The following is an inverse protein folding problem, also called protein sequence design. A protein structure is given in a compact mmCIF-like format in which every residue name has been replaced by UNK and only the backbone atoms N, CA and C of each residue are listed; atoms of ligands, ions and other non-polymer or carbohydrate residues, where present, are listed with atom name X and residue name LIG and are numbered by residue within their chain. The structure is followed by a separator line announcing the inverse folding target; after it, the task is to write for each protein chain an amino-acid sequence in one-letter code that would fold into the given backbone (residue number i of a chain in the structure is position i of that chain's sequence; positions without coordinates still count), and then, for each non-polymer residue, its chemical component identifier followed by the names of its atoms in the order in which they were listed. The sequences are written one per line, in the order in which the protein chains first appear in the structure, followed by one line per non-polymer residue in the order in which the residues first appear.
data_IF_990462866894
#
_entry.id   IF_990462866894
#
_cell.length_a   1.000
_cell.length_b   1.000
_cell.length_c   1.000
_cell.angle_alpha   90.00
_cell.angle_beta   90.00
_cell.angle_gamma   90.00
#
_symmetry.space_group_name_H-M   'P 1'
#
loop_
_entity.id
_entity.type
_entity.pdbx_description
1 polymer ?
#
# COMPACT_ATOMS: atom_id res chain seq x y z
N UNK A 1 1.73 -18.83 11.02
CA UNK A 1 2.27 -17.97 11.18
C UNK A 1 1.92 -16.63 12.38
N UNK A 2 2.64 -16.20 13.35
CA UNK A 2 1.56 -14.78 14.14
C UNK A 2 2.27 -13.33 13.21
N UNK A 3 0.58 -12.82 12.99
CA UNK A 3 1.06 -11.64 12.04
C UNK A 3 1.52 -10.61 12.68
N UNK A 4 2.78 -9.91 12.25
CA UNK A 4 3.63 -8.50 12.36
C UNK A 4 2.86 -7.45 12.65
N UNK A 5 2.90 -7.30 14.21
CA UNK A 5 2.32 -6.07 14.57
C UNK A 5 2.55 -4.83 13.76
N UNK A 6 1.44 -3.86 13.27
CA UNK A 6 1.81 -3.08 12.96
C UNK A 6 1.78 -1.69 13.32
N UNK A 7 3.05 -0.51 13.80
CA UNK A 7 3.29 0.00 14.28
C UNK A 7 2.99 1.75 13.87
N UNK A 8 2.94 1.74 12.29
CA UNK A 8 2.34 3.24 11.58
C UNK A 8 1.64 2.46 10.22
N UNK A 9 0.87 3.32 9.51
CA UNK A 9 0.21 3.52 8.11
C UNK A 9 0.73 4.22 7.48
N UNK A 10 1.28 4.51 6.23
CA UNK A 10 0.58 5.40 5.54
C UNK A 10 -0.22 4.72 3.94
N UNK A 11 -1.27 6.20 3.68
CA UNK A 11 -2.45 6.08 3.26
C UNK A 11 -2.14 7.06 1.71
N UNK A 12 -1.46 6.64 0.70
CA UNK A 12 -1.40 7.47 -0.45
C UNK A 12 -2.17 7.21 -1.57
N UNK A 13 -3.73 8.34 -1.00
CA UNK A 13 -4.61 8.58 -2.09
C UNK A 13 -4.13 9.27 -3.56
N UNK A 14 -4.38 7.91 -4.60
CA UNK A 14 -3.69 8.82 -5.60
C UNK A 14 -5.69 8.79 -6.27
N UNK A 15 -6.36 8.51 -5.62
CA UNK A 15 -7.86 8.31 -6.27
C UNK A 15 -8.41 9.40 -6.31
N UNK A 16 -8.34 10.45 -6.16
CA UNK A 16 -8.87 12.17 -5.89
C UNK A 16 -7.82 13.21 -6.88
N UNK A 17 -8.98 14.15 -7.22
CA UNK A 17 -8.03 15.11 -7.94
C UNK A 17 -7.11 15.95 -7.15
N UNK A 18 -6.68 15.71 -5.91
CA UNK A 18 -5.68 15.84 -5.37
C UNK A 18 -5.08 15.34 -4.66
N UNK A 19 -3.86 14.41 -4.94
CA UNK A 19 -3.48 13.31 -4.25
C UNK A 19 -2.79 14.22 -2.89
N UNK A 20 -3.13 13.13 -2.15
CA UNK A 20 -2.74 13.06 -0.44
C UNK A 20 -2.13 11.85 0.23
N UNK A 21 -0.96 12.20 1.02
CA UNK A 21 -0.43 11.40 2.07
C UNK A 21 -0.91 11.23 3.12
N UNK A 22 -1.79 10.55 3.41
CA UNK A 22 -1.50 10.11 5.56
C UNK A 22 -1.05 9.46 5.77
N UNK A 23 -0.04 9.31 6.82
CA UNK A 23 0.25 9.28 7.74
C UNK A 23 -0.71 9.09 9.50
N UNK A 24 -0.81 7.83 9.54
CA UNK A 24 -1.22 7.03 10.88
C UNK A 24 -0.37 6.46 11.53
N UNK A 25 -0.69 6.62 12.67
CA UNK A 25 0.20 5.77 13.93
C UNK A 25 -0.65 4.50 14.56
N UNK A 26 -0.12 3.55 14.83
CA UNK A 26 -0.97 2.80 15.46
C UNK A 26 -0.66 2.02 16.56
N UNK A 27 -1.22 2.14 17.66
CA UNK A 27 -1.21 1.98 18.97
C UNK A 27 -2.09 1.61 19.82
N UNK A 28 -1.74 0.58 20.84
CA UNK A 28 -2.80 0.28 21.44
C UNK A 28 -4.29 0.02 21.03
N UNK A 29 -4.26 -1.17 19.53
CA UNK A 29 -5.69 -1.19 19.11
C UNK A 29 -5.74 -0.29 18.21
N UNK A 30 -5.85 0.79 18.53
CA UNK A 30 -6.01 1.83 17.88
C UNK A 30 -5.15 2.35 16.33
N UNK A 31 -5.97 2.96 15.55
CA UNK A 31 -4.98 4.19 14.54
C UNK A 31 -5.77 5.28 14.67
N UNK A 32 -4.98 6.33 14.37
CA UNK A 32 -4.86 7.66 15.13
C UNK A 32 -3.79 8.22 13.76
N UNK A 33 -4.56 9.04 12.95
CA UNK A 33 -4.11 10.38 11.93
C UNK A 33 -2.66 11.40 12.79
N UNK A 34 -1.67 11.14 12.20
CA UNK A 34 -0.67 11.43 12.47
C UNK A 34 0.03 12.77 12.02
N UNK A 35 -0.42 12.65 10.55
CA UNK A 35 -0.15 13.37 9.30
C UNK A 35 -0.38 13.62 8.24
N UNK A 36 -0.31 14.59 7.78
CA UNK A 36 -1.34 14.97 5.97
C UNK A 36 0.00 15.98 5.54
N UNK A 37 -0.19 15.19 3.90
CA UNK A 37 0.92 16.30 3.35
C UNK A 37 0.03 16.15 1.87
N UNK A 38 -0.33 17.12 0.95
CA UNK A 38 -0.41 17.22 -0.38
C UNK A 38 1.32 16.14 -1.13
N UNK A 39 0.45 15.73 -1.89
CA UNK A 39 1.47 14.67 -3.22
C UNK A 39 1.22 15.48 -4.52
N UNK A 40 2.26 15.59 -5.22
CA UNK A 40 2.01 15.91 -6.81
C UNK A 40 2.08 14.67 -7.57
N UNK A 41 1.22 14.72 -8.44
CA UNK A 41 1.38 13.21 -9.36
C UNK A 41 2.80 13.48 -9.96
N UNK A 42 3.21 12.42 -10.07
CA UNK A 42 4.55 12.49 -10.89
C UNK A 42 5.67 12.56 -10.20
N UNK A 43 5.80 13.02 -8.50
CA UNK A 43 6.98 12.92 -7.87
C UNK A 43 6.92 11.94 -7.18
N UNK A 44 8.14 11.08 -6.97
CA UNK A 44 8.57 10.93 -5.39
C UNK A 44 8.02 11.49 -4.38
N UNK A 45 7.38 10.47 -3.89
CA UNK A 45 7.08 10.49 -2.08
C UNK A 45 8.46 10.90 -1.47
N UNK A 46 8.36 12.26 -0.81
CA UNK A 46 9.71 12.45 0.06
C UNK A 46 10.34 11.49 0.53
N UNK A 47 11.35 10.83 0.47
CA UNK A 47 12.14 9.83 1.13
C UNK A 47 11.30 9.75 3.23
N UNK A 48 11.85 11.02 3.64
CA UNK A 48 11.36 11.22 5.09
C UNK A 48 10.40 10.82 5.34
N UNK A 49 9.14 10.39 4.68
CA UNK A 49 8.17 10.13 4.72
C UNK A 49 8.26 7.98 4.14
N UNK A 50 8.88 8.08 2.70
CA UNK A 50 9.31 6.81 2.37
C UNK A 50 9.63 5.66 2.38
N UNK A 51 10.95 6.50 2.85
CA UNK A 51 11.85 5.34 3.22
C UNK A 51 11.75 4.37 4.14
N UNK A 52 12.69 3.52 3.99
CA UNK A 52 13.20 2.11 4.98
C UNK A 52 14.28 3.16 5.92
N UNK A 53 14.20 3.64 6.98
CA UNK A 53 15.22 3.67 7.72
C UNK A 53 15.39 2.90 9.38
N UNK A 54 16.53 2.62 9.90
CA UNK A 54 16.87 2.03 10.67
C UNK A 54 15.84 1.70 11.34
N UNK A 55 14.62 2.27 12.24
CA UNK A 55 13.73 2.23 12.58
C UNK A 55 12.38 1.35 12.38
N UNK A 56 12.92 1.20 11.22
CA UNK A 56 11.68 0.44 9.89
C UNK A 56 12.35 -0.75 10.23
N UNK A 57 12.71 -1.62 10.81
CA UNK A 57 13.61 -2.86 10.98
C UNK A 57 12.90 -2.98 12.23
N UNK A 58 12.61 -2.58 13.23
CA UNK A 58 11.78 -2.57 14.65
C UNK A 58 10.56 -1.96 14.60
N UNK A 59 10.24 -1.24 13.69
CA UNK A 59 8.60 -0.88 14.06
C UNK A 59 8.13 -0.82 12.38
N UNK A 60 7.36 -2.14 12.34
CA UNK A 60 6.58 -2.61 11.24
C UNK A 60 5.75 -0.84 10.75
N UNK A 61 5.82 -0.64 9.01
CA UNK A 61 4.68 0.25 8.54
C UNK A 61 4.46 -0.24 7.61
N UNK A 62 3.01 0.26 7.46
CA UNK A 62 2.65 -0.66 6.56
C UNK A 62 2.19 0.86 5.78
N UNK A 63 2.54 0.35 4.47
CA UNK A 63 1.97 1.08 3.07
C UNK A 63 0.68 0.94 1.85
N UNK A 64 -0.02 1.77 2.20
CA UNK A 64 -1.28 1.38 1.19
C UNK A 64 -1.51 2.69 -0.16
N UNK A 65 -1.57 1.80 -0.92
CA UNK A 65 -1.97 3.41 -2.19
C UNK A 65 -3.20 2.73 -2.43
N UNK A 66 -4.52 4.01 -2.64
CA UNK A 66 -5.52 4.10 -3.30
C UNK A 66 -5.62 4.33 -4.97
N UNK A 67 -6.00 3.58 -5.83
CA UNK A 67 -5.77 3.69 -7.76
C UNK A 67 -7.03 4.45 -7.17
N UNK A 68 -6.95 5.11 -8.62
CA UNK A 68 -8.42 5.57 -8.96
C UNK A 68 -9.32 3.95 -10.09
N UNK A 69 -10.27 3.43 -9.64
CA UNK A 69 -11.25 2.57 -10.37
C UNK A 69 -11.26 2.37 -11.73
N UNK A 70 -10.88 3.71 -12.38
CA UNK A 70 -10.36 4.06 -13.59
C UNK A 70 -9.27 3.19 -14.16
N UNK A 71 -8.08 3.66 -13.60
CA UNK A 71 -6.82 2.58 -13.52
C UNK A 71 -7.13 1.53 -13.05
N UNK A 72 -8.04 0.72 -12.77
CA UNK A 72 -7.62 -0.59 -12.13
C UNK A 72 -8.71 -1.51 -13.25
N UNK A 73 -7.76 -2.46 -13.61
CA UNK A 73 -8.44 -3.33 -14.69
C UNK A 73 -8.78 -4.82 -14.14
N UNK A 74 -9.60 -5.06 -13.63
CA UNK A 74 -10.47 -6.46 -12.77
C UNK A 74 -10.81 -7.22 -14.19
N UNK A 75 -10.34 -8.40 -14.35
CA UNK A 75 -11.33 -9.99 -14.78
C UNK A 75 -11.23 -11.37 -13.92
N UNK A 76 -12.06 -11.61 -14.39
CA UNK A 76 -12.22 -12.92 -13.76
C UNK A 76 -11.84 -13.78 -14.99
N UNK A 77 -11.44 -14.84 -14.96
CA UNK A 77 -10.52 -16.29 -15.74
C UNK A 77 -11.28 -17.50 -15.24
N UNK A 78 -11.53 -18.06 -16.19
CA UNK A 78 -11.67 -19.64 -15.64
C UNK A 78 -10.74 -20.53 -16.29
N UNK A 79 -10.24 -21.00 -15.73
CA UNK A 79 -9.13 -22.30 -15.97
C UNK A 79 -9.20 -23.43 -15.50
N UNK A 80 -8.52 -24.13 -15.87
CA UNK A 80 -8.40 -25.79 -15.65
C UNK A 80 -7.62 -25.72 -14.15
N UNK A 81 -8.09 -26.82 -13.33
CA UNK A 81 -7.66 -26.93 -12.07
C UNK A 81 -6.36 -27.58 -12.21
N UNK A 82 -5.21 -26.35 -11.56
CA UNK A 82 -4.20 -26.80 -11.79
C UNK A 82 -3.36 -26.29 -10.39
N UNK A 83 -2.22 -26.59 -10.09
CA UNK A 83 -1.59 -26.02 -9.06
C UNK A 83 -0.93 -23.98 -9.32
N UNK A 84 -0.58 -23.89 -8.49
CA UNK A 84 -0.19 -22.42 -8.48
C UNK A 84 0.98 -22.00 -9.09
N UNK A 85 1.65 -22.74 -9.30
CA UNK A 85 3.18 -22.57 -10.34
C UNK A 85 2.59 -22.33 -11.45
N UNK A 86 1.53 -23.55 -11.90
CA UNK A 86 1.11 -23.68 -13.80
C UNK A 86 0.00 -22.93 -13.67
N UNK A 87 -0.84 -22.42 -12.97
CA UNK A 87 -2.05 -20.93 -13.14
C UNK A 87 -0.87 -20.14 -13.26
N UNK A 88 -0.31 -19.06 -12.76
CA UNK A 88 0.78 -18.32 -13.16
C UNK A 88 1.21 -18.23 -14.55
N UNK A 89 1.87 -19.47 -14.64
CA UNK A 89 2.81 -20.07 -15.90
C UNK A 89 1.90 -19.69 -17.22
N UNK A 90 0.31 -19.76 -17.00
CA UNK A 90 -0.86 -19.33 -17.93
C UNK A 90 -1.77 -18.12 -18.21
N UNK A 91 -0.65 -16.91 -17.01
CA UNK A 91 -1.40 -15.41 -17.10
C UNK A 91 -0.04 -15.15 -17.89
N UNK A 92 -0.23 -14.50 -19.14
CA UNK A 92 0.31 -13.09 -20.13
C UNK A 92 0.00 -11.80 -19.56
N UNK A 93 1.06 -11.19 -19.15
CA UNK A 93 1.31 -9.90 -18.42
C UNK A 93 1.23 -8.50 -19.47
#
# INVERSE_FOLDING_TARGET
MKAKKIHSCNVLDLAHEQPRLWRFDARNGGVKLDGEMPITPGTPVPPRVGAKGWQSLFRTRLNIVWIPSDQLFLRVLQLPASDITELVSMLEF
#
